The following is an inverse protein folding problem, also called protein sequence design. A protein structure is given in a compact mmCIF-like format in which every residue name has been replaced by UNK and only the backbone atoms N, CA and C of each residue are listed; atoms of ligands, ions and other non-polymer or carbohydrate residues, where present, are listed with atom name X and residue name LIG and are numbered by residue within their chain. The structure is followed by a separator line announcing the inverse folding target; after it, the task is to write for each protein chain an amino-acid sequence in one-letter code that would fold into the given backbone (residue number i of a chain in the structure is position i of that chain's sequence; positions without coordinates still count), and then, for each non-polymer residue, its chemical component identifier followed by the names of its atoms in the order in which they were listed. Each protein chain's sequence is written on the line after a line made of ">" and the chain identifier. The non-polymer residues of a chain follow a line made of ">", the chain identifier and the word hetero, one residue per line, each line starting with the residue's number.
data_IF_211777239989
#
_entry.id   IF_211777239989
#
_cell.length_a   1.000
_cell.length_b   1.000
_cell.length_c   1.000
_cell.angle_alpha   90.00
_cell.angle_beta   90.00
_cell.angle_gamma   90.00
#
_symmetry.space_group_name_H-M   'P 1'
#
loop_
_entity.id
_entity.type
_entity.pdbx_description
1 polymer ?
#
# COMPACT_ATOMS: atom_id res chain seq x y z
N UNK A 1 -23.25 -9.53 19.16
CA UNK A 1 -21.37 -10.12 19.06
C UNK A 1 -21.35 -8.23 18.65
N UNK A 2 -20.10 -8.19 19.64
CA UNK A 2 -19.26 -7.31 19.20
C UNK A 2 -18.14 -7.49 17.74
N UNK A 3 -18.68 -6.11 17.20
CA UNK A 3 -18.09 -6.13 15.76
C UNK A 3 -16.58 -5.77 15.31
N UNK A 4 -15.89 -6.39 14.75
CA UNK A 4 -14.23 -6.31 14.25
C UNK A 4 -14.96 -5.16 12.85
N UNK A 5 -13.94 -3.78 12.86
CA UNK A 5 -14.16 -2.95 12.10
C UNK A 5 -12.36 -2.78 11.33
N UNK A 6 -12.59 -2.62 10.17
CA UNK A 6 -11.20 -2.21 9.57
C UNK A 6 -11.79 -0.71 8.58
N UNK A 7 -10.58 -0.26 9.01
CA UNK A 7 -10.54 0.88 8.10
C UNK A 7 -9.25 1.74 7.03
N UNK A 8 -9.82 2.18 6.20
CA UNK A 8 -8.31 2.67 5.38
C UNK A 8 -8.60 4.11 5.20
N UNK A 9 -7.34 4.91 5.62
CA UNK A 9 -6.92 6.47 6.28
C UNK A 9 -5.88 6.79 5.17
N UNK A 10 -6.48 7.23 4.00
CA UNK A 10 -5.36 8.34 3.25
C UNK A 10 -5.25 9.86 2.56
N UNK A 11 -5.97 9.90 1.72
CA UNK A 11 -6.79 10.71 1.05
C UNK A 11 -8.22 11.11 1.83
N UNK A 12 -8.39 9.77 2.13
CA UNK A 12 -10.02 9.92 2.64
C UNK A 12 -9.84 9.00 3.58
N UNK A 13 -11.05 9.05 4.39
CA UNK A 13 -11.37 7.93 5.40
C UNK A 13 -12.06 6.55 4.67
N UNK A 14 -12.23 5.48 4.87
CA UNK A 14 -13.40 4.15 4.29
C UNK A 14 -12.87 3.22 5.73
N UNK A 15 -14.37 3.36 6.10
CA UNK A 15 -14.45 1.90 7.09
C UNK A 15 -15.68 1.19 6.80
N UNK A 16 -15.32 -0.38 7.06
CA UNK A 16 -16.05 -1.51 6.98
C UNK A 16 -16.23 -2.48 8.15
N UNK A 17 -17.09 -3.01 8.31
CA UNK A 17 -17.42 -3.98 8.89
C UNK A 17 -17.35 -5.41 8.48
N UNK A 18 -16.02 -6.17 8.96
CA UNK A 18 -15.67 -7.44 8.44
C UNK A 18 -15.70 -8.49 9.57
N UNK A 19 -16.48 -9.60 8.89
CA UNK A 19 -16.54 -10.91 9.66
C UNK A 19 -16.16 -12.14 8.80
N UNK A 20 -15.23 -13.26 9.32
CA UNK A 20 -15.54 -14.28 8.91
C UNK A 20 -13.99 -14.09 7.86
N UNK A 21 -13.07 -13.03 8.14
CA UNK A 21 -12.54 -12.18 6.71
C UNK A 21 -12.58 -11.62 5.63
N UNK A 22 -14.28 -11.26 5.61
CA UNK A 22 -14.78 -10.68 4.74
C UNK A 22 -15.66 -9.39 5.50
N UNK A 23 -15.32 -8.75 4.20
CA UNK A 23 -16.35 -7.46 4.67
C UNK A 23 -18.05 -7.85 4.33
N UNK A 24 -18.49 -7.37 5.11
CA UNK A 24 -20.34 -7.16 5.71
C UNK A 24 -20.69 -6.09 5.75
N UNK A 25 -21.75 -6.20 5.14
CA UNK A 25 -22.73 -4.48 4.35
C UNK A 25 -21.91 -3.76 3.79
N UNK A 26 -22.36 -2.11 3.94
CA UNK A 26 -21.97 -1.35 3.05
C UNK A 26 -20.39 -0.73 3.50
N UNK A 27 -19.98 0.10 2.91
CA UNK A 27 -18.61 0.89 3.32
C UNK A 27 -19.24 2.41 3.84
N UNK A 28 -18.41 2.44 4.44
CA UNK A 28 -18.37 4.32 5.00
C UNK A 28 -17.21 4.93 4.48
N UNK A 29 -17.77 5.96 3.56
CA UNK A 29 -16.33 6.86 2.54
C UNK A 29 -16.78 8.00 3.69
N UNK A 30 -15.39 9.02 3.93
CA UNK A 30 -15.10 10.43 4.22
C UNK A 30 -14.35 11.08 3.89
N UNK A 31 -14.62 12.18 2.58
CA UNK A 31 -15.63 12.73 2.36
C UNK A 31 -16.72 11.54 1.35
N UNK A 32 -17.77 11.80 2.11
CA UNK A 32 -18.65 11.31 1.26
C UNK A 32 -18.94 11.18 -0.39
N UNK A 33 -19.21 10.07 -1.22
CA UNK A 33 -19.30 10.58 -2.47
C UNK A 33 -19.78 11.43 -2.84
N UNK A 34 -19.22 12.76 -3.88
CA UNK A 34 -20.02 13.69 -4.39
C UNK A 34 -19.67 14.81 -3.47
N UNK A 35 -19.60 14.95 -2.09
CA UNK A 35 -19.80 15.89 -1.39
C UNK A 35 -18.18 17.21 -1.83
N UNK A 36 -19.07 18.28 -1.24
CA UNK A 36 -17.74 19.52 -1.84
C UNK A 36 -16.12 19.17 -1.05
N UNK A 37 -16.37 18.08 0.20
CA UNK A 37 -15.53 18.48 0.78
C UNK A 37 -14.30 18.14 0.68
N UNK A 38 -12.84 18.09 0.62
CA UNK A 38 -11.69 18.14 -0.07
C UNK A 38 -11.49 17.34 1.83
N UNK A 39 -10.82 15.94 0.54
CA UNK A 39 -9.92 14.80 1.80
C UNK A 39 -9.65 14.98 2.56
N UNK A 40 -8.41 14.77 3.50
CA UNK A 40 -8.29 14.90 4.55
C UNK A 40 -7.13 16.04 4.67
N UNK A 41 -6.81 16.59 3.84
CA UNK A 41 -5.71 17.65 3.43
C UNK A 41 -6.40 18.57 4.07
N UNK A 42 -5.14 19.20 5.27
CA UNK A 42 -5.30 20.43 5.56
C UNK A 42 -6.40 20.46 7.28
N UNK A 43 -7.25 19.16 7.21
CA UNK A 43 -7.54 19.17 8.44
C UNK A 43 -6.39 18.40 9.77
N UNK A 44 -6.63 18.96 11.20
CA UNK A 44 -6.17 18.46 11.99
C UNK A 44 -6.16 17.18 12.67
N UNK A 45 -4.90 16.82 12.76
CA UNK A 45 -4.44 15.34 13.04
C UNK A 45 -5.68 15.04 14.13
N UNK A 46 -6.08 15.33 15.42
CA UNK A 46 -7.42 15.59 16.14
C UNK A 46 -8.49 15.27 15.61
N UNK A 47 -8.77 15.74 14.78
CA UNK A 47 -10.07 16.27 13.93
C UNK A 47 -10.20 15.06 12.98
N UNK A 48 -8.87 14.32 12.34
CA UNK A 48 -9.01 13.21 11.92
C UNK A 48 -9.10 12.11 12.53
N UNK A 49 -8.49 12.19 13.43
CA UNK A 49 -9.26 10.70 14.55
C UNK A 49 -10.53 10.81 14.79
N UNK A 50 -11.17 11.79 15.22
CA UNK A 50 -12.20 12.31 15.28
C UNK A 50 -13.67 12.11 13.93
N UNK A 51 -13.03 11.85 12.84
CA UNK A 51 -13.65 11.62 11.74
C UNK A 51 -13.54 10.21 11.48
N UNK A 52 -12.39 9.40 11.86
CA UNK A 52 -12.24 7.86 11.87
C UNK A 52 -13.11 6.94 13.27
N UNK A 53 -13.14 7.98 14.18
CA UNK A 53 -14.10 7.35 14.85
C UNK A 53 -15.81 7.56 14.27
N UNK A 54 -16.12 8.35 13.40
CA UNK A 54 -17.59 9.21 13.33
C UNK A 54 -17.78 7.66 12.18
N UNK A 55 -16.91 7.26 11.48
CA UNK A 55 -16.74 6.22 10.33
C UNK A 55 -17.34 5.26 11.23
N UNK A 56 -16.59 4.75 11.78
CA UNK A 56 -16.57 3.57 12.70
C UNK A 56 -17.83 3.61 13.46
N UNK A 57 -18.50 4.68 14.00
CA UNK A 57 -20.06 4.90 14.37
C UNK A 57 -21.38 4.22 13.62
N UNK A 58 -20.64 5.23 12.74
CA UNK A 58 -22.09 5.06 11.68
C UNK A 58 -21.72 3.41 10.64
N UNK A 59 -20.90 2.98 10.25
CA UNK A 59 -20.88 1.60 9.74
C UNK A 59 -21.70 0.81 11.23
N UNK A 60 -20.96 0.60 11.83
CA UNK A 60 -21.68 -0.09 13.02
C UNK A 60 -22.57 0.40 13.75
N UNK A 61 -23.43 1.20 12.99
CA UNK A 61 -25.33 1.75 13.31
C UNK A 61 -24.86 1.53 14.85
N UNK A 62 -24.10 1.80 15.78
CA UNK A 62 -24.34 2.15 17.34
C UNK A 62 -24.20 0.89 17.84
N UNK A 63 -23.61 -0.41 16.92
CA UNK A 63 -23.15 -1.83 17.46
C UNK A 63 -22.07 -1.75 18.26
N UNK A 64 -21.62 -1.87 19.52
CA UNK A 64 -20.26 -2.12 20.20
C UNK A 64 -19.10 -2.82 19.40
N UNK A 65 -18.23 -2.07 19.30
CA UNK A 65 -16.91 -2.86 18.63
C UNK A 65 -15.86 -3.14 19.60
N UNK A 66 -15.42 -4.41 19.28
CA UNK A 66 -14.09 -4.93 20.31
C UNK A 66 -12.98 -4.72 19.09
N UNK A 67 -12.81 -4.48 18.03
CA UNK A 67 -11.27 -4.77 17.16
C UNK A 67 -11.63 -3.53 16.60
N UNK A 68 -10.48 -2.66 16.38
CA UNK A 68 -10.67 -1.32 15.18
C UNK A 68 -9.34 -1.97 14.58
N UNK A 69 -9.08 -2.01 13.20
CA UNK A 69 -8.01 -2.08 12.46
C UNK A 69 -7.61 -0.97 11.76
N UNK A 70 -6.66 -0.11 11.63
CA UNK A 70 -6.40 0.86 10.62
C UNK A 70 -5.14 0.99 9.68
N UNK A 71 -5.63 0.65 8.26
CA UNK A 71 -4.30 0.90 7.57
C UNK A 71 -4.27 2.46 7.30
N UNK A 72 -3.01 3.05 7.47
CA UNK A 72 -2.33 4.26 7.32
C UNK A 72 -1.97 4.44 6.45
N UNK A 73 -1.95 5.76 5.36
CA UNK A 73 -1.20 5.82 4.33
C UNK A 73 0.08 6.32 4.61
N UNK A 74 1.52 6.33 4.76
CA UNK A 74 2.57 6.72 5.26
C UNK A 74 3.82 5.53 6.24
N UNK A 75 4.69 6.10 6.79
CA UNK A 75 4.83 5.24 7.60
C UNK A 75 4.42 5.35 9.40
N UNK A 76 4.24 3.90 9.76
CA UNK A 76 3.85 3.88 10.77
C UNK A 76 4.52 2.83 11.58
N UNK A 77 5.33 3.48 13.05
CA UNK A 77 5.52 2.94 14.13
C UNK A 77 4.77 2.65 15.46
N UNK A 78 4.90 1.56 16.20
CA UNK A 78 4.34 1.47 17.44
C UNK A 78 2.85 2.13 17.47
N UNK A 79 2.04 2.29 16.22
CA UNK A 79 0.46 2.97 16.57
C UNK A 79 0.54 4.62 16.10
N UNK A 80 2.08 5.01 16.07
CA UNK A 80 2.00 6.21 15.58
C UNK A 80 2.51 6.82 14.51
N UNK A 81 2.03 7.78 13.57
CA UNK A 81 2.19 8.09 12.25
C UNK A 81 3.62 8.92 12.28
N UNK A 82 5.00 8.36 12.04
CA UNK A 82 5.84 8.74 11.65
C UNK A 82 6.19 10.31 10.80
N UNK A 83 5.45 9.49 9.79
CA UNK A 83 5.51 10.27 8.09
C UNK A 83 4.15 9.76 7.71
N UNK A 84 3.70 11.13 7.06
CA UNK A 84 2.45 10.54 6.01
C UNK A 84 2.96 11.38 4.70
N UNK A 85 2.92 11.22 3.65
CA UNK A 85 3.53 12.21 2.30
C UNK A 85 2.61 13.17 1.88
N UNK A 86 0.98 12.35 1.82
CA UNK A 86 -0.40 13.44 1.22
C UNK A 86 -0.94 13.90 2.65
N UNK A 87 -0.03 14.06 3.95
CA UNK A 87 -0.93 14.11 5.05
C UNK A 87 0.29 14.90 6.19
N UNK A 88 0.98 15.70 5.77
CA UNK A 88 2.13 16.16 6.70
C UNK A 88 1.67 16.79 8.35
N UNK A 89 0.42 17.19 8.33
CA UNK A 89 -0.27 17.53 9.61
C UNK A 89 -0.41 16.47 10.83
N UNK A 90 0.04 15.26 10.00
CA UNK A 90 -0.50 13.99 11.33
C UNK A 90 0.83 13.61 11.29
N UNK A 91 2.10 14.05 11.33
CA UNK A 91 3.61 13.99 11.53
C UNK A 91 3.61 13.46 12.97
N UNK A 92 4.14 12.84 13.49
CA UNK A 92 4.20 12.53 14.53
C UNK A 92 3.12 11.88 15.85
N UNK A 93 2.07 11.85 15.10
CA UNK A 93 0.65 11.91 15.88
C UNK A 93 0.17 10.62 16.20
N UNK A 94 0.42 10.05 17.65
CA UNK A 94 -0.26 8.81 18.28
C UNK A 94 -1.51 8.55 17.88
N UNK A 95 -2.01 7.83 16.83
CA UNK A 95 -3.37 7.82 16.58
C UNK A 95 -3.99 6.20 16.91
N UNK A 96 -3.04 5.42 17.09
CA UNK A 96 -3.32 4.62 18.46
C UNK A 96 -3.86 4.72 19.74
N UNK A 97 -2.97 5.36 20.26
CA UNK A 97 -3.25 5.42 21.89
C UNK A 97 -4.27 6.60 21.87
N UNK A 98 -4.97 7.67 20.78
CA UNK A 98 -5.88 8.49 20.90
C UNK A 98 -7.53 7.91 20.37
N UNK A 99 -7.07 6.74 19.30
CA UNK A 99 -8.33 5.74 19.43
C UNK A 99 -8.80 4.74 20.53
N UNK A 100 -7.59 4.14 21.28
CA UNK A 100 -7.61 3.18 22.05
C UNK A 100 -8.35 3.67 23.41
N UNK A 101 -8.75 4.62 23.56
CA UNK A 101 -9.38 5.66 24.75
C UNK A 101 -10.80 5.65 24.35
N UNK A 102 -11.46 4.98 23.05
CA UNK A 102 -12.70 4.91 22.69
C UNK A 102 -12.68 3.45 22.50
N UNK A 103 -11.48 2.86 21.84
CA UNK A 103 -12.28 1.32 21.61
C UNK A 103 -11.39 0.33 22.26
N UNK A 104 -11.55 -0.93 22.63
CA UNK A 104 -10.63 -2.00 23.62
C UNK A 104 -9.49 -2.49 23.01
N UNK A 105 -9.52 -2.87 21.29
CA UNK A 105 -8.17 -3.50 21.11
C UNK A 105 -8.01 -1.74 19.65
N UNK A 106 -7.26 -1.46 19.28
CA UNK A 106 -6.91 -0.74 18.02
C UNK A 106 -5.50 -0.97 17.84
N UNK A 107 -5.23 -1.47 16.63
CA UNK A 107 -3.93 -1.34 15.42
C UNK A 107 -3.76 -0.74 14.55
N UNK A 108 -3.18 0.46 14.50
CA UNK A 108 -2.77 1.15 13.22
C UNK A 108 -1.58 0.53 12.77
N UNK A 109 -1.59 0.43 11.29
CA UNK A 109 -0.49 -0.21 10.63
C UNK A 109 -0.45 0.71 9.00
N UNK A 110 0.72 0.61 8.21
CA UNK A 110 0.81 0.87 6.92
C UNK A 110 -0.34 0.26 6.35
N UNK A 111 -0.53 1.25 5.44
CA UNK A 111 -1.51 0.64 4.18
C UNK A 111 -1.55 -0.11 3.23
N UNK A 112 -0.26 -0.47 2.94
CA UNK A 112 0.34 -1.48 1.93
C UNK A 112 0.61 -2.81 2.73
N UNK A 113 0.65 -2.67 4.26
CA UNK A 113 0.79 -3.69 4.72
C UNK A 113 -0.82 -4.46 5.26
N UNK A 114 -1.75 -3.50 5.23
CA UNK A 114 -3.05 -4.14 5.35
C UNK A 114 -3.52 -4.50 4.17
N UNK A 115 -3.07 -4.02 3.09
CA UNK A 115 -3.40 -4.66 2.06
C UNK A 115 -2.74 -6.10 1.40
N UNK A 116 -1.22 -6.42 1.85
CA UNK A 116 -1.00 -7.95 2.20
C UNK A 116 -1.53 -8.70 3.20
N UNK A 117 -2.24 -8.40 4.17
CA UNK A 117 -2.91 -9.40 5.08
C UNK A 117 -4.33 -9.30 4.76
N UNK A 118 -5.04 -8.25 3.68
CA UNK A 118 -6.02 -8.74 3.51
C UNK A 118 -6.00 -9.79 2.09
N UNK A 119 -4.80 -9.60 1.17
CA UNK A 119 -4.64 -10.54 0.10
C UNK A 119 -4.38 -12.15 0.78
N UNK A 120 -3.75 -11.71 2.12
CA UNK A 120 -3.43 -13.19 2.63
C UNK A 120 -4.89 -13.98 3.09
N UNK A 121 -5.49 -12.83 3.65
CA UNK A 121 -6.86 -13.62 4.52
C UNK A 121 -7.85 -13.97 3.50
N UNK A 122 -8.48 -13.25 2.50
CA UNK A 122 -9.30 -13.20 1.50
C UNK A 122 -8.64 -14.66 0.37
N UNK A 123 -7.41 -14.70 0.33
CA UNK A 123 -6.94 -15.83 -0.43
C UNK A 123 -6.73 -17.11 0.30
N UNK A 124 -7.20 -17.38 1.57
CA UNK A 124 -6.73 -18.23 2.62
C UNK A 124 -5.26 -18.74 2.88
N UNK A 125 -4.58 -17.83 2.84
CA UNK A 125 -2.61 -17.59 2.75
C UNK A 125 -2.31 -17.25 3.97
N UNK A 126 -3.14 -17.04 5.52
CA UNK A 126 -2.68 -16.26 6.67
C UNK A 126 -1.57 -17.32 7.38
N UNK A 127 -1.09 -18.08 6.66
CA UNK A 127 -0.09 -18.81 7.17
C UNK A 127 1.17 -18.80 6.47
N UNK A 128 1.25 -17.84 5.25
CA UNK A 128 2.15 -17.37 4.46
C UNK A 128 3.15 -16.20 3.85
N UNK A 129 3.84 -15.86 3.70
CA UNK A 129 4.68 -14.85 3.14
C UNK A 129 3.69 -14.33 2.26
N UNK A 130 3.02 -13.10 2.19
CA UNK A 130 2.56 -12.12 1.38
C UNK A 130 3.07 -11.21 1.13
N UNK A 131 3.78 -10.73 -0.11
CA UNK A 131 4.42 -9.75 -0.06
C UNK A 131 3.66 -8.62 -1.40
N UNK A 132 3.76 -7.45 -1.34
CA UNK A 132 2.59 -6.52 -2.22
C UNK A 132 3.53 -5.55 -2.68
N UNK A 133 3.16 -4.93 -4.16
CA UNK A 133 3.66 -4.04 -4.14
C UNK A 133 2.37 -2.78 -4.68
N UNK A 134 2.33 -1.77 -4.39
CA UNK A 134 1.47 -1.03 -4.70
C UNK A 134 1.83 -0.18 -5.43
N UNK A 135 1.38 0.28 -6.36
CA UNK A 135 1.57 0.78 -7.61
C UNK A 135 0.47 2.31 -8.19
N UNK A 136 1.22 3.54 -7.40
CA UNK A 136 0.22 4.18 -7.44
C UNK A 136 0.61 5.85 -7.72
N UNK A 137 0.48 6.93 -7.09
CA UNK A 137 1.37 8.08 -7.08
C UNK A 137 2.34 8.14 -6.63
N UNK A 138 2.84 7.20 -5.81
CA UNK A 138 4.26 6.70 -5.00
C UNK A 138 4.20 5.13 -4.87
N UNK A 139 5.15 4.40 -4.59
CA UNK A 139 5.50 2.69 -4.68
C UNK A 139 5.30 2.25 -3.47
N UNK A 140 4.17 1.62 -2.70
CA UNK A 140 4.44 0.81 -1.42
C UNK A 140 4.59 -0.65 -1.79
N UNK A 141 4.99 -1.25 -0.79
CA UNK A 141 5.42 -2.69 0.03
C UNK A 141 4.38 -2.62 1.18
N UNK A 142 4.67 -4.27 1.03
CA UNK A 142 3.49 -4.54 2.34
C UNK A 142 4.05 -5.62 2.28
N UNK A 143 3.90 -6.39 3.36
CA UNK A 143 4.17 -8.09 3.94
C UNK A 143 3.46 -8.41 4.85
N UNK A 144 3.03 -9.65 4.84
CA UNK A 144 2.02 -10.69 5.81
C UNK A 144 2.85 -11.38 5.65
N UNK A 145 2.66 -12.39 7.17
CA UNK A 145 2.67 -11.57 8.75
C UNK A 145 4.10 -10.20 8.42
N UNK A 146 2.98 -9.31 9.34
CA UNK A 146 3.91 -8.23 9.29
C UNK A 146 5.19 -8.23 10.20
N UNK A 147 6.21 -7.35 10.07
CA UNK A 147 7.52 -7.89 10.43
C UNK A 147 7.71 -6.58 11.55
N UNK A 148 8.68 -6.86 12.61
CA UNK A 148 9.15 -5.46 13.32
C UNK A 148 10.00 -4.69 12.21
N UNK A 149 9.54 -3.37 12.57
CA UNK A 149 11.05 -2.20 11.81
C UNK A 149 9.82 -1.31 10.97
N UNK A 150 10.12 -0.65 9.64
CA UNK A 150 9.46 0.04 9.00
C UNK A 150 10.00 -0.51 7.61
N UNK A 151 9.52 -0.82 6.46
CA UNK A 151 9.93 -1.50 5.20
C UNK A 151 9.54 -0.21 4.52
N UNK A 152 10.16 0.65 3.91
CA UNK A 152 10.21 1.20 2.65
C UNK A 152 10.36 1.18 1.57
N UNK A 153 10.25 0.21 0.66
CA UNK A 153 10.46 -0.75 -0.18
C UNK A 153 10.47 0.29 -1.55
N UNK A 154 9.57 1.44 -1.76
CA UNK A 154 9.27 2.27 -2.59
C UNK A 154 11.14 2.83 -2.68
N UNK A 155 11.25 3.24 -2.28
CA UNK A 155 12.18 3.74 -1.37
C UNK A 155 14.12 2.97 -1.63
N UNK A 156 13.70 2.06 -1.61
CA UNK A 156 15.13 1.03 -2.10
C UNK A 156 15.79 2.44 -3.27
N UNK A 157 16.93 1.36 -3.20
CA UNK A 157 17.85 2.07 -4.72
C UNK A 157 17.92 0.90 -5.56
N UNK A 158 17.65 1.06 -6.93
CA UNK A 158 17.10 0.41 -7.89
C UNK A 158 18.07 0.93 -9.27
N UNK A 159 18.87 2.05 -8.86
CA UNK A 159 19.47 2.74 -9.94
C UNK A 159 20.86 3.26 -9.14
N UNK A 160 21.64 3.34 -9.92
CA UNK A 160 23.24 3.80 -9.74
C UNK A 160 23.61 5.17 -10.43
N UNK A 161 22.71 5.48 -11.28
CA UNK A 161 22.46 6.65 -12.35
C UNK A 161 22.00 7.73 -11.56
N UNK A 162 23.05 8.55 -11.55
CA UNK A 162 22.50 9.94 -10.26
C UNK A 162 21.46 11.31 -11.35
N UNK A 163 20.96 11.03 -12.36
CA UNK A 163 20.41 11.30 -13.05
C UNK A 163 18.86 10.83 -12.51
N UNK A 164 18.92 9.60 -11.99
CA UNK A 164 17.52 9.78 -11.45
C UNK A 164 17.10 9.84 -10.30
N UNK A 165 16.54 11.02 -10.67
CA UNK A 165 16.24 11.88 -8.95
C UNK A 165 14.97 12.39 -9.11
N UNK A 166 13.91 11.50 -9.41
CA UNK A 166 12.73 12.01 -9.70
C UNK A 166 11.70 11.18 -8.43
N UNK A 167 12.05 10.80 -7.47
CA UNK A 167 11.38 10.76 -6.12
C UNK A 167 11.27 11.73 -5.78
N UNK A 168 9.80 12.29 -4.65
CA UNK A 168 9.30 12.94 -4.23
C UNK A 168 10.35 13.47 -3.04
N UNK A 169 10.65 11.95 -2.40
CA UNK A 169 11.70 12.27 -0.90
C UNK A 169 13.18 13.11 -1.33
N UNK A 170 13.56 13.04 -2.75
CA UNK A 170 15.06 13.80 -3.14
C UNK A 170 15.89 12.89 -2.97
N UNK A 171 15.70 11.42 -2.88
CA UNK A 171 16.64 10.57 -2.77
C UNK A 171 16.85 10.32 -4.55
N UNK A 172 18.28 9.63 -4.55
CA UNK A 172 18.75 9.50 -6.01
C UNK A 172 18.61 7.82 -6.35
N UNK A 173 18.30 7.49 -7.58
CA UNK A 173 17.63 5.83 -7.88
C UNK A 173 16.83 5.19 -7.06
N UNK A 174 15.93 5.64 -5.95
CA UNK A 174 14.70 4.98 -5.73
C UNK A 174 13.96 4.09 -6.54
N UNK A 175 13.09 3.21 -6.65
CA UNK A 175 12.10 2.57 -7.27
C UNK A 175 10.83 3.76 -7.33
N UNK A 176 10.71 4.77 -6.24
CA UNK A 176 9.28 4.98 -6.69
C UNK A 176 10.04 6.30 -7.78
N UNK A 177 11.02 6.77 -7.71
CA UNK A 177 11.48 8.00 -8.39
C UNK A 177 11.26 7.53 -10.10
N UNK A 178 11.49 5.77 -10.35
CA UNK A 178 11.29 5.34 -11.47
C UNK A 178 10.24 5.32 -12.03
N UNK A 179 8.86 4.68 -10.51
CA UNK A 179 7.93 3.94 -10.95
C UNK A 179 6.22 4.63 -10.23
N UNK A 180 6.56 5.93 -9.83
CA UNK A 180 5.53 6.15 -9.11
C UNK A 180 4.89 7.10 -10.59
N UNK A 181 4.03 7.40 -10.47
CA UNK A 181 2.61 8.06 -11.09
C UNK A 181 3.04 9.59 -11.41
N UNK A 182 3.53 10.24 -9.85
CA UNK A 182 4.37 11.54 -9.84
C UNK A 182 5.53 11.45 -10.10
N UNK A 183 6.31 10.80 -10.19
CA UNK A 183 7.52 10.53 -10.44
C UNK A 183 7.53 10.17 -12.05
N UNK A 184 7.04 9.68 -12.56
CA UNK A 184 6.90 9.70 -14.45
C UNK A 184 6.66 11.36 -14.90
N UNK A 185 5.57 11.66 -14.10
CA UNK A 185 4.81 13.19 -14.75
C UNK A 185 6.26 14.11 -14.52
N UNK A 186 6.88 14.35 -13.29
CA UNK A 186 8.28 14.87 -13.89
C UNK A 186 9.34 14.67 -14.53
N UNK A 187 9.03 13.45 -15.19
CA UNK A 187 10.34 12.93 -16.34
C UNK A 187 9.80 13.37 -17.26
N UNK A 188 7.93 13.03 -17.91
CA UNK A 188 7.80 13.92 -19.03
C UNK A 188 6.85 14.55 -18.65
N UNK A 189 7.18 15.98 -18.93
CA UNK A 189 6.73 17.43 -18.88
C UNK A 189 5.83 17.23 -20.16
N UNK A 190 5.57 16.59 -21.24
CA UNK A 190 5.33 16.33 -22.31
C UNK A 190 3.98 15.51 -22.34
N UNK A 191 4.06 14.54 -21.21
CA UNK A 191 3.13 13.56 -21.72
C UNK A 191 2.78 13.25 -20.72
N UNK A 192 1.34 12.57 -20.41
CA UNK A 192 0.88 11.61 -19.19
C UNK A 192 1.36 10.56 -19.30
N UNK A 193 1.27 9.24 -18.27
CA UNK A 193 2.15 8.22 -18.03
C UNK A 193 1.35 7.60 -18.76
N UNK A 194 -0.15 7.30 -19.42
CA UNK A 194 -0.49 6.62 -20.53
C UNK A 194 -0.23 6.80 -21.29
N UNK A 195 -0.11 8.48 -22.00
CA UNK A 195 0.46 8.49 -23.38
C UNK A 195 1.58 8.16 -23.14
N UNK A 196 2.46 7.93 -22.01
CA UNK A 196 4.31 7.45 -22.26
C UNK A 196 3.86 6.03 -23.00
N UNK A 197 2.70 5.16 -22.15
CA UNK A 197 2.95 3.66 -22.44
C UNK A 197 2.38 3.46 -23.69
N UNK A 198 1.18 4.31 -24.17
CA UNK A 198 0.87 3.94 -25.30
C UNK A 198 1.86 4.60 -26.42
N UNK A 199 2.56 5.51 -26.48
CA UNK A 199 3.84 6.01 -27.68
C UNK A 199 5.16 4.44 -27.36
N UNK A 200 5.27 4.27 -26.25
CA UNK A 200 6.30 2.76 -26.64
C UNK A 200 5.94 1.79 -27.34
N UNK A 201 4.48 1.67 -27.01
CA UNK A 201 3.61 0.84 -28.13
C UNK A 201 3.86 1.02 -29.55
N UNK A 202 3.93 2.07 -29.53
CA UNK A 202 3.96 2.34 -30.86
C UNK A 202 5.52 2.42 -31.88
N UNK A 203 6.30 2.46 -31.00
CA UNK A 203 7.93 2.59 -31.11
C UNK A 203 8.54 3.51 -31.12
N UNK A 204 8.00 4.68 -30.41
CA UNK A 204 8.67 5.99 -29.59
C UNK A 204 10.15 5.25 -28.58
N UNK A 205 11.32 5.60 -29.30
CA UNK A 205 12.12 5.11 -28.53
C UNK A 205 12.60 5.60 -27.30
N UNK A 206 12.28 6.82 -26.92
CA UNK A 206 12.24 7.72 -25.60
C UNK A 206 11.55 6.82 -24.72
N UNK A 207 9.98 6.63 -25.50
CA UNK A 207 8.90 6.36 -24.08
C UNK A 207 9.12 4.40 -24.51
N UNK A 208 9.58 3.75 -25.36
CA UNK A 208 10.56 2.15 -24.84
C UNK A 208 11.21 2.44 -24.43
N UNK A 209 12.55 2.91 -24.54
CA UNK A 209 13.09 2.97 -23.41
C UNK A 209 12.96 2.98 -21.90
N UNK A 210 12.37 4.17 -22.10
CA UNK A 210 11.49 4.17 -20.42
C UNK A 210 10.51 3.03 -19.99
N UNK A 211 10.16 2.54 -20.31
CA UNK A 211 8.88 1.18 -20.43
C UNK A 211 9.93 0.27 -19.88
N UNK A 212 10.81 0.23 -20.79
CA UNK A 212 12.02 -1.04 -20.61
C UNK A 212 12.65 -0.61 -19.00
N UNK A 213 13.19 0.55 -18.67
CA UNK A 213 13.61 0.80 -17.21
C UNK A 213 12.76 0.09 -15.99
N UNK A 214 11.29 0.83 -16.48
CA UNK A 214 10.04 1.13 -15.78
C UNK A 214 9.79 -1.08 -15.02
N UNK A 215 9.90 -1.48 -16.07
CA UNK A 215 9.58 -2.79 -15.73
C UNK A 215 10.80 -3.63 -14.88
N UNK A 216 12.47 -3.10 -15.37
CA UNK A 216 13.54 -3.46 -14.69
C UNK A 216 13.59 -3.13 -13.45
N UNK A 217 13.09 -1.49 -13.27
CA UNK A 217 13.24 -1.58 -11.82
C UNK A 217 12.49 -2.06 -10.55
N UNK A 218 11.11 -2.54 -11.14
CA UNK A 218 10.26 -3.38 -10.38
C UNK A 218 10.95 -4.77 -10.04
N UNK A 219 12.01 -5.70 -11.07
CA UNK A 219 12.22 -6.66 -11.04
C UNK A 219 13.51 -6.77 -10.39
N UNK A 220 14.09 -5.60 -10.22
CA UNK A 220 14.99 -5.36 -9.35
C UNK A 220 14.91 -5.31 -7.84
N UNK A 221 13.89 -4.47 -7.73
CA UNK A 221 13.24 -4.09 -6.72
C UNK A 221 12.68 -5.39 -5.90
N UNK A 222 11.98 -6.43 -6.21
CA UNK A 222 11.49 -8.26 -6.11
C UNK A 222 12.78 -8.97 -5.92
N UNK A 223 13.89 -8.83 -7.10
CA UNK A 223 15.19 -9.26 -6.74
C UNK A 223 15.93 -9.32 -5.50
N UNK A 224 15.42 -8.00 -4.92
CA UNK A 224 16.55 -7.84 -3.68
C UNK A 224 15.44 -8.27 -2.32
N UNK A 225 14.46 -7.86 -2.70
CA UNK A 225 13.28 -9.06 -1.49
C UNK A 225 13.55 -10.80 -1.62
N UNK A 226 13.41 -10.82 -2.75
CA UNK A 226 13.77 -12.62 -2.97
C UNK A 226 15.20 -12.68 -1.83
N UNK A 227 16.14 -12.56 -2.43
CA UNK A 227 17.50 -12.58 -1.56
C UNK A 227 17.92 -11.85 -0.62
N UNK A 228 17.00 -11.04 0.35
CA UNK A 228 16.77 -11.07 1.74
C UNK A 228 15.14 -12.01 2.34
N UNK A 229 14.61 -12.02 2.13
CA UNK A 229 13.57 -12.92 2.12
C UNK A 229 13.18 -14.17 1.93
N UNK A 230 13.55 -14.68 0.96
CA UNK A 230 13.33 -15.88 0.21
C UNK A 230 12.39 -15.58 -0.77
N UNK A 231 11.83 -16.71 -1.73
CA UNK A 231 11.38 -17.09 -3.03
C UNK A 231 10.08 -17.03 -2.37
N UNK A 232 8.43 -16.53 -3.33
CA UNK A 232 7.48 -16.27 -3.33
C UNK A 232 6.55 -15.69 -4.23
N UNK A 233 5.61 -15.76 -3.83
CA UNK A 233 4.36 -14.60 -4.39
C UNK A 233 4.53 -13.20 -4.61
N UNK A 234 4.70 -12.62 -5.44
CA UNK A 234 4.47 -11.16 -4.90
C UNK A 234 3.03 -10.66 -6.05
N UNK A 235 2.48 -9.76 -5.08
CA UNK A 235 1.25 -9.33 -5.64
C UNK A 235 1.45 -7.68 -6.15
N UNK A 236 0.97 -7.33 -7.21
CA UNK A 236 1.01 -5.91 -7.75
C UNK A 236 -0.78 -5.83 -7.93
N UNK A 237 -0.57 -4.23 -7.12
CA UNK A 237 -2.18 -3.50 -7.15
C UNK A 237 -1.80 -2.30 -7.34
N UNK A 238 -2.94 -1.41 -7.29
CA UNK A 238 -2.79 0.24 -7.95
C UNK A 238 -3.03 0.52 -9.47
N UNK A 239 -3.58 1.86 -9.34
CA UNK A 239 -3.87 2.05 -10.44
C UNK A 239 -3.03 1.97 -11.64
N UNK A 240 -1.53 1.87 -10.76
CA UNK A 240 -0.72 2.09 -12.43
C UNK A 240 -0.21 0.40 -12.77
N UNK A 241 -0.74 -0.54 -11.90
CA UNK A 241 -0.80 -1.75 -12.21
C UNK A 241 -1.04 -2.26 -13.44
N UNK A 242 -1.97 -1.37 -14.39
CA UNK A 242 -2.87 -1.83 -15.46
C UNK A 242 -1.74 -1.75 -16.93
N UNK A 243 -0.46 -0.49 -16.17
CA UNK A 243 0.59 -0.56 -16.97
C UNK A 243 1.87 -2.23 -16.93
N UNK A 244 1.68 -2.81 -16.22
CA UNK A 244 2.31 -4.12 -16.40
C UNK A 244 2.20 -5.29 -17.46
N UNK A 245 3.34 -5.28 -17.94
CA UNK A 245 3.72 -6.59 -18.95
C UNK A 245 4.05 -7.61 -17.73
N UNK A 246 3.24 -8.41 -17.42
CA UNK A 246 3.87 -9.36 -16.72
C UNK A 246 4.81 -10.48 -17.33
N UNK A 247 4.43 -11.19 -18.58
CA UNK A 247 5.61 -12.02 -19.06
C UNK A 247 6.98 -11.06 -19.06
N UNK A 248 6.92 -9.86 -19.79
CA UNK A 248 8.26 -8.87 -19.49
C UNK A 248 9.35 -8.59 -18.05
N UNK A 249 7.86 -8.47 -17.10
CA UNK A 249 8.67 -8.35 -15.94
C UNK A 249 8.84 -9.90 -14.86
N UNK A 250 8.42 -11.02 -16.14
CA UNK A 250 9.04 -12.43 -15.05
C UNK A 250 10.46 -12.66 -16.30
N UNK A 251 10.43 -12.07 -16.92
CA UNK A 251 11.92 -12.29 -18.21
C UNK A 251 13.04 -11.70 -17.32
N UNK A 252 13.04 -10.77 -17.06
CA UNK A 252 14.04 -9.27 -16.37
C UNK A 252 14.03 -10.06 -15.00
N UNK A 253 13.37 -10.59 -13.80
CA UNK A 253 13.31 -11.10 -12.58
C UNK A 253 14.21 -12.26 -12.73
N UNK A 254 13.98 -13.00 -13.87
CA UNK A 254 14.68 -14.49 -13.80
C UNK A 254 16.04 -14.16 -14.43
N UNK A 255 16.20 -12.99 -15.35
CA UNK A 255 17.45 -12.71 -15.26
C UNK A 255 18.70 -12.29 -14.20
N UNK A 256 17.81 -11.73 -13.51
CA UNK A 256 18.45 -10.69 -11.91
C UNK A 256 18.38 -12.11 -10.65
N UNK A 257 17.53 -13.23 -10.32
CA UNK A 257 16.97 -14.21 -9.88
C UNK A 257 17.88 -15.58 -10.13
N UNK A 258 19.24 -16.01 -10.43
CA UNK A 258 20.09 -16.92 -10.82
C UNK A 258 20.25 -17.86 -9.76
N UNK A 259 20.23 -17.64 -8.53
CA UNK A 259 20.68 -19.04 -7.43
C UNK A 259 19.12 -20.23 -7.55
N UNK A 260 19.31 -21.35 -8.21
CA UNK A 260 18.32 -21.97 -8.20
C UNK A 260 17.42 -22.74 -6.92
N UNK A 261 18.02 -22.39 -6.21
CA UNK A 261 16.84 -22.11 -4.71
C UNK A 261 16.33 -20.80 -4.42
N UNK A 262 16.31 -20.04 -5.02
CA UNK A 262 15.69 -18.87 -5.05
C UNK A 262 14.60 -18.40 -6.27
N UNK A 263 14.93 -19.36 -6.92
CA UNK A 263 13.81 -19.33 -8.26
C UNK A 263 12.34 -19.92 -8.02
N UNK A 264 11.71 -19.97 -8.85
CA UNK A 264 10.01 -19.69 -8.69
C UNK A 264 9.30 -18.46 -7.98
N UNK A 265 9.92 -17.64 -8.22
CA UNK A 265 9.06 -16.23 -7.46
C UNK A 265 7.69 -15.96 -8.89
N UNK A 266 6.68 -15.86 -8.44
CA UNK A 266 5.86 -15.37 -9.06
C UNK A 266 5.09 -13.96 -9.02
N UNK A 267 4.59 -13.23 -10.10
CA UNK A 267 3.60 -12.19 -9.75
C UNK A 267 2.10 -12.14 -10.28
N UNK A 268 1.50 -12.05 -9.27
CA UNK A 268 0.27 -11.52 -9.51
C UNK A 268 -0.23 -10.24 -9.61
N UNK A 269 -1.36 -9.93 -10.62
CA UNK A 269 -1.67 -8.94 -10.45
C UNK A 269 -2.83 -8.84 -9.92
N UNK A 270 -3.66 -8.02 -8.84
CA UNK A 270 -5.26 -7.96 -8.22
C UNK A 270 -5.51 -7.02 -8.37
N UNK A 271 -6.56 -6.71 -8.57
CA UNK A 271 -7.04 -5.18 -8.40
C UNK A 271 -7.47 -4.47 -7.19
N UNK A 272 -7.29 -3.45 -7.59
CA UNK A 272 -7.31 -2.20 -6.79
C UNK A 272 -8.30 -2.29 -5.74
N UNK A 273 -8.70 -2.41 -4.59
CA UNK A 273 -10.01 -2.56 -3.71
C UNK A 273 -9.48 -1.54 -2.18
N UNK A 274 -10.18 -0.76 -2.11
CA UNK A 274 -9.94 -0.78 -0.62
C UNK A 274 -10.55 -1.62 0.61
N UNK A 275 -11.29 -2.76 0.05
CA UNK A 275 -12.35 -3.88 0.76
C UNK A 275 -10.77 -4.67 1.63
N UNK A 276 -9.75 -5.09 0.33
CA UNK A 276 -8.81 -5.84 0.77
C UNK A 276 -7.84 -5.02 1.63
N UNK A 277 -7.69 -3.86 1.57
CA UNK A 277 -6.80 -3.02 2.97
C UNK A 277 -7.62 -3.14 4.50
N UNK A 278 -9.12 -2.71 4.30
CA UNK A 278 -9.89 -2.71 5.34
C UNK A 278 -10.07 -4.81 5.77
N UNK A 279 -10.55 -5.05 5.11
CA UNK A 279 -10.09 -7.13 5.57
C UNK A 279 -8.75 -6.63 6.02
N UNK A 280 -7.87 -6.59 5.58
CA UNK A 280 -6.39 -6.86 6.08
C UNK A 280 -6.40 -5.87 7.31
N UNK A 281 -6.63 -5.07 7.67
CA UNK A 281 -6.38 -4.12 8.95
C UNK A 281 -6.97 -4.65 9.88
N UNK A 282 -7.92 -4.62 9.61
CA UNK A 282 -8.88 -6.35 11.06
C UNK A 282 -8.66 -7.21 10.91
N UNK A 283 -8.10 -7.99 10.54
CA UNK A 283 -7.80 -9.22 10.55
C UNK A 283 -6.30 -9.33 11.38
N UNK A 284 -5.57 -8.11 11.02
CA UNK A 284 -4.12 -8.20 11.86
C UNK A 284 -4.03 -7.25 13.24
N UNK A 285 -5.39 -6.36 12.94
CA UNK A 285 -6.02 -6.20 14.69
C UNK A 285 -6.21 -7.55 15.69
N UNK A 286 -7.28 -8.14 14.99
CA UNK A 286 -7.80 -9.07 15.65
C UNK A 286 -6.91 -10.62 16.29
N UNK A 287 -5.75 -10.63 15.05
CA UNK A 287 -4.73 -11.66 15.16
C UNK A 287 -3.57 -11.05 16.02
N UNK A 288 -3.23 -9.66 16.24
CA UNK A 288 -2.18 -9.34 16.73
C UNK A 288 -2.67 -9.49 18.54
N UNK A 289 -3.85 -10.38 19.15
CA UNK A 289 -3.70 -11.27 20.41
C UNK A 289 -2.90 -12.64 20.45
N UNK A 290 -2.72 -12.92 19.68
CA UNK A 290 -1.49 -14.49 19.22
C UNK A 290 -0.23 -13.86 18.79
N UNK A 291 0.50 -12.71 19.42
CA UNK A 291 1.77 -13.11 18.31
C UNK A 291 2.27 -12.26 19.98
N UNK A 292 2.14 -13.03 21.08
CA UNK A 292 2.49 -12.83 22.81
C UNK A 292 3.06 -13.99 23.03
#
# INVERSE_FOLDING_TARGET
>A
MAKIVGVLASERIVAGVVEANHMVGELRTYPEPGSAAEGLQGIPADQIAELIRRQIELVTQGTPVEVVGIGFAGVVREGRVEESPNLQQVKGFHLQDILAESFARVLVLNDADAMAAGIAATYGKLESLIRVWTLGNGIGYGRYPQAEGVWEGGHIVVSLDPKEHFCGCGGVGHLEGIMGHSAMRRRFLDMEPDEVFAEAKTGDARCTAFVKLWHRALAAATANSIHMDGPGKFYLTGHNAHFIDIERLNVDLHEMVRMSSLQGSLFEIVPTSDELAIVGAAVSADRSRFAL
#
